data_IF_653929629151
#
_entry.id   IF_653929629151
#
_cell.length_a   1.000
_cell.length_b   1.000
_cell.length_c   1.000
_cell.angle_alpha   90.00
_cell.angle_beta   90.00
_cell.angle_gamma   90.00
#
_symmetry.space_group_name_H-M   'P 1'
#
loop_
_entity.id
_entity.type
_entity.pdbx_description
1 polymer ?
#
# COMPACT_ATOMS: atom_id res chain seq x y z
N UNK A 1 -13.16 41.14 39.36
CA UNK A 1 -13.36 40.67 38.03
C UNK A 1 -13.33 39.23 37.22
N UNK A 2 -14.17 39.14 36.39
CA UNK A 2 -13.97 37.16 36.54
C UNK A 2 -13.46 36.33 36.09
N UNK A 3 -12.78 35.81 36.12
CA UNK A 3 -11.96 34.50 35.35
C UNK A 3 -12.52 33.35 34.68
N UNK A 4 -12.73 33.42 33.93
CA UNK A 4 -13.42 32.82 32.65
C UNK A 4 -12.12 31.10 32.88
N UNK A 5 -13.57 30.24 33.21
CA UNK A 5 -12.38 28.84 32.85
C UNK A 5 -13.25 28.24 31.68
N UNK A 6 -12.35 28.39 30.94
CA UNK A 6 -12.48 27.62 29.41
C UNK A 6 -12.31 26.58 29.87
N UNK A 7 -13.35 25.66 29.80
CA UNK A 7 -13.55 23.83 29.61
C UNK A 7 -12.86 23.63 28.28
N UNK A 8 -11.44 23.49 27.58
CA UNK A 8 -11.45 23.14 26.41
C UNK A 8 -11.47 21.07 26.66
N UNK A 9 -12.88 21.33 25.79
CA UNK A 9 -13.33 19.55 25.22
C UNK A 9 -12.55 19.10 24.40
N UNK A 10 -11.27 18.31 24.30
CA UNK A 10 -10.65 17.77 23.58
C UNK A 10 -11.92 16.46 22.80
N UNK A 11 -12.53 16.65 22.04
CA UNK A 11 -13.10 16.17 21.06
C UNK A 11 -11.90 15.63 20.07
N UNK A 12 -11.32 14.37 20.36
CA UNK A 12 -10.38 13.61 19.56
C UNK A 12 -11.82 13.31 18.45
N UNK A 13 -11.90 13.63 17.57
CA UNK A 13 -12.35 13.65 16.18
C UNK A 13 -11.67 12.31 15.76
N UNK A 14 -12.53 11.07 15.74
CA UNK A 14 -12.35 9.68 15.31
C UNK A 14 -12.84 9.81 13.87
N UNK A 15 -11.63 9.67 13.21
CA UNK A 15 -11.87 10.51 11.82
C UNK A 15 -12.31 8.87 11.21
N UNK A 16 -13.60 8.86 10.36
CA UNK A 16 -14.20 7.43 10.17
C UNK A 16 -13.10 6.92 9.41
N UNK A 17 -13.02 5.32 9.38
CA UNK A 17 -11.51 4.82 8.97
C UNK A 17 -12.70 3.81 7.69
N UNK A 18 -13.96 4.17 7.46
CA UNK A 18 -14.73 3.45 7.14
C UNK A 18 -14.19 3.21 5.61
N UNK A 19 -14.40 4.67 5.02
CA UNK A 19 -13.78 4.30 3.44
C UNK A 19 -12.41 3.80 3.23
N UNK A 20 -12.25 3.62 4.18
CA UNK A 20 -10.34 3.55 4.13
C UNK A 20 -11.04 1.58 4.25
N UNK A 21 -11.19 1.18 5.40
CA UNK A 21 -11.34 -0.21 5.33
C UNK A 21 -12.29 -0.53 4.07
N UNK A 22 -13.47 -0.25 3.37
CA UNK A 22 -13.89 -0.44 2.50
C UNK A 22 -13.08 -0.78 1.24
N UNK A 23 -12.04 0.29 1.02
CA UNK A 23 -11.09 0.59 0.03
C UNK A 23 -10.31 -0.59 -0.14
N UNK A 24 -9.87 -1.24 1.18
CA UNK A 24 -8.46 -1.87 1.57
C UNK A 24 -9.72 -3.58 1.57
N UNK A 25 -10.90 -3.56 1.35
CA UNK A 25 -11.26 -4.81 1.66
C UNK A 25 -11.80 -5.01 -0.21
N UNK A 26 -12.03 -4.30 -0.85
CA UNK A 26 -12.06 -4.43 -2.29
C UNK A 26 -10.53 -4.87 -2.73
N UNK A 27 -9.88 -4.03 -2.71
CA UNK A 27 -8.42 -4.45 -3.55
C UNK A 27 -8.16 -5.65 -3.30
N UNK A 28 -7.98 -6.20 -1.51
CA UNK A 28 -7.77 -7.81 -0.93
C UNK A 28 -8.49 -8.69 -1.74
N UNK A 29 -9.88 -8.56 -2.12
CA UNK A 29 -10.78 -9.02 -2.69
C UNK A 29 -10.25 -9.12 -4.33
N UNK A 30 -9.89 -8.12 -4.83
CA UNK A 30 -9.42 -8.45 -6.28
C UNK A 30 -8.21 -8.96 -6.70
N UNK A 31 -7.30 -8.69 -5.44
CA UNK A 31 -6.09 -9.23 -5.41
C UNK A 31 -6.09 -10.76 -5.29
N UNK A 32 -6.94 -11.16 -4.43
CA UNK A 32 -7.35 -12.54 -4.30
C UNK A 32 -7.69 -13.23 -5.35
N UNK A 33 -8.88 -12.83 -6.13
CA UNK A 33 -9.67 -13.61 -7.50
C UNK A 33 -8.76 -12.72 -8.40
N UNK A 34 -7.82 -12.59 -9.07
CA UNK A 34 -7.28 -12.43 -9.80
C UNK A 34 -5.74 -11.95 -9.62
N UNK A 35 -4.79 -13.34 -9.08
CA UNK A 35 -3.67 -13.43 -8.35
C UNK A 35 -3.21 -12.79 -10.03
N UNK A 36 -1.96 -12.38 -9.80
CA UNK A 36 -0.75 -11.47 -10.48
C UNK A 36 0.66 -12.55 -9.67
N UNK A 37 1.33 -12.81 -11.70
CA UNK A 37 2.60 -12.92 -10.84
C UNK A 37 3.58 -11.75 -9.60
N UNK A 38 4.66 -12.96 -9.20
CA UNK A 38 5.62 -11.74 -9.03
C UNK A 38 5.74 -11.64 -7.23
N UNK A 39 4.03 -11.81 -7.12
CA UNK A 39 3.90 -11.93 -5.46
C UNK A 39 3.24 -12.69 -4.73
N UNK A 40 2.82 -12.58 -3.32
CA UNK A 40 1.15 -13.12 -2.59
C UNK A 40 1.47 -11.72 -1.94
N UNK A 41 -0.27 -12.14 -0.75
CA UNK A 41 -0.49 -10.92 -0.31
C UNK A 41 -0.99 -11.77 0.83
N UNK A 42 -1.23 -11.12 2.05
CA UNK A 42 -2.05 -11.69 2.94
C UNK A 42 -2.54 -10.67 3.95
N UNK A 43 -3.60 -10.10 4.36
CA UNK A 43 -3.71 -9.25 5.09
C UNK A 43 -3.86 -10.11 7.21
N UNK A 44 -3.13 -8.91 7.98
CA UNK A 44 -3.35 -8.80 9.51
C UNK A 44 -4.80 -9.30 9.63
N UNK A 45 -5.01 -10.74 10.51
CA UNK A 45 -6.34 -11.06 10.79
C UNK A 45 -6.90 -9.69 11.81
N UNK A 46 -6.34 -9.28 12.74
CA UNK A 46 -6.06 -8.36 13.56
C UNK A 46 -6.60 -6.89 12.98
N UNK A 47 -5.51 -6.36 12.13
CA UNK A 47 -6.07 -5.22 11.75
C UNK A 47 -5.80 -5.16 9.62
N UNK A 48 -6.57 -5.01 9.13
CA UNK A 48 -6.54 -4.82 8.07
C UNK A 48 -6.04 -3.31 7.06
N UNK A 49 -5.06 -2.79 8.01
CA UNK A 49 -4.73 -1.86 7.46
C UNK A 49 -2.91 -2.00 7.29
N UNK A 50 -2.79 -3.67 8.12
CA UNK A 50 -1.49 -3.99 7.56
C UNK A 50 -1.62 -5.30 6.86
N UNK A 51 -0.37 -5.40 5.77
CA UNK A 51 -0.59 -6.44 5.39
C UNK A 51 1.32 -6.86 5.22
N UNK A 52 0.82 -8.39 5.06
CA UNK A 52 2.08 -9.17 4.59
C UNK A 52 2.06 -9.41 2.96
N UNK A 53 3.55 -8.96 2.50
CA UNK A 53 3.52 -9.52 1.24
C UNK A 53 5.08 -10.52 1.50
N UNK A 54 4.63 -11.43 0.08
CA UNK A 54 5.82 -11.64 -0.69
C UNK A 54 6.16 -11.51 -1.63
N UNK A 55 7.34 -10.89 -2.42
CA UNK A 55 7.66 -10.57 -3.42
C UNK A 55 8.85 -11.63 -4.04
N UNK A 56 8.66 -12.22 -5.21
CA UNK A 56 9.64 -13.15 -6.22
C UNK A 56 10.37 -12.50 -6.84
N UNK A 57 11.33 -12.76 -6.77
CA UNK A 57 12.60 -12.10 -7.58
C UNK A 57 12.36 -12.38 -8.60
N UNK A 58 11.70 -11.42 -9.80
CA UNK A 58 12.23 -12.04 -11.04
C UNK A 58 13.18 -12.75 -12.00
N UNK A 59 12.67 -13.49 -13.06
CA UNK A 59 13.34 -14.20 -13.50
C UNK A 59 14.29 -13.33 -14.56
N UNK A 60 15.48 -14.29 -15.12
CA UNK A 60 16.53 -12.49 -15.63
C UNK A 60 17.12 -12.06 -14.96
N UNK A 61 16.84 -11.86 -13.45
CA UNK A 61 17.60 -10.90 -12.66
C UNK A 61 18.61 -11.39 -11.53
N UNK A 62 19.30 -10.34 -10.97
CA UNK A 62 19.94 -10.95 -9.97
C UNK A 62 18.99 -11.18 -8.57
N UNK A 63 17.83 -11.03 -8.45
CA UNK A 63 16.96 -11.87 -7.62
C UNK A 63 15.96 -12.83 -7.88
N UNK A 64 16.88 -13.43 -9.07
CA UNK A 64 15.87 -14.56 -9.44
C UNK A 64 15.85 -15.90 -8.47
N UNK A 65 14.80 -16.28 -8.18
CA UNK A 65 14.73 -17.56 -7.22
C UNK A 65 14.96 -16.72 -5.66
N UNK A 66 15.05 -15.38 -5.03
CA UNK A 66 14.69 -14.76 -3.75
C UNK A 66 13.12 -14.66 -3.59
N UNK A 67 12.95 -14.24 -2.42
CA UNK A 67 11.71 -14.34 -1.79
C UNK A 67 11.41 -13.45 -0.97
N UNK A 68 11.20 -11.93 -0.67
CA UNK A 68 11.24 -11.28 -0.09
C UNK A 68 10.06 -10.78 0.59
N UNK A 69 10.39 -10.92 1.86
CA UNK A 69 8.86 -10.37 2.85
C UNK A 69 8.74 -8.94 3.27
N UNK A 70 8.03 -8.20 2.63
CA UNK A 70 7.37 -6.95 3.02
C UNK A 70 6.47 -6.52 4.28
N UNK A 71 6.17 -5.75 5.14
CA UNK A 71 4.93 -5.15 5.75
C UNK A 71 4.69 -3.76 4.66
N UNK A 72 3.12 -3.81 4.20
CA UNK A 72 2.25 -2.89 3.64
C UNK A 72 1.83 -2.12 4.87
N UNK A 73 1.70 -0.99 5.26
CA UNK A 73 1.01 -0.11 6.30
C UNK A 73 0.17 0.91 5.91
N UNK A 74 -0.93 1.07 5.78
CA UNK A 74 -1.78 2.28 5.20
C UNK A 74 -2.21 2.75 6.44
N UNK A 75 -2.60 4.15 5.61
CA UNK A 75 -2.60 5.37 6.41
C UNK A 75 -4.19 5.07 6.40
N UNK A 76 -4.46 5.81 7.55
CA UNK A 76 -6.25 5.99 7.81
C UNK A 76 -7.29 6.53 7.53
N UNK A 77 -6.51 7.33 6.32
CA UNK A 77 -7.13 7.90 5.45
C UNK A 77 -6.75 7.21 3.80
N UNK A 78 -6.53 6.01 3.54
CA UNK A 78 -6.25 5.54 2.50
C UNK A 78 -7.31 5.21 1.55
N UNK A 79 -7.27 6.05 0.32
CA UNK A 79 -6.25 5.91 -0.86
C UNK A 79 -5.75 7.45 -1.17
N UNK A 80 -6.33 8.19 -0.04
CA UNK A 80 -5.90 9.93 -0.54
C UNK A 80 -4.21 9.75 0.06
N UNK A 81 -3.44 8.58 1.16
CA UNK A 81 -2.46 9.13 1.39
C UNK A 81 -1.80 7.65 1.00
N UNK A 82 -0.46 7.79 0.67
CA UNK A 82 -0.11 6.22 0.13
C UNK A 82 0.37 5.43 1.18
N UNK A 83 0.08 4.03 1.38
CA UNK A 83 0.73 3.32 2.27
C UNK A 83 2.10 3.59 2.29
N UNK A 84 2.74 2.67 3.20
CA UNK A 84 4.71 2.96 3.41
C UNK A 84 4.64 1.04 3.48
N UNK A 85 5.83 0.89 2.71
CA UNK A 85 6.19 -0.75 2.46
C UNK A 85 7.85 -0.74 3.44
N UNK A 86 7.85 -1.47 4.38
CA UNK A 86 8.96 -2.37 4.64
C UNK A 86 9.25 -3.75 4.42
N UNK A 87 10.56 -4.46 3.78
CA UNK A 87 11.20 -5.02 3.88
C UNK A 87 11.44 -5.40 5.47
N UNK A 88 11.13 -6.80 5.64
CA UNK A 88 11.17 -7.61 7.07
C UNK A 88 12.40 -8.60 6.89
N UNK A 89 13.06 -8.81 5.90
CA UNK A 89 14.27 -9.55 5.56
C UNK A 89 15.01 -8.78 5.09
N UNK A 90 16.54 -8.78 4.83
CA UNK A 90 17.41 -8.19 4.26
C UNK A 90 17.63 -7.98 3.18
N UNK A 91 17.62 -6.82 2.52
CA UNK A 91 17.18 -6.75 0.65
C UNK A 91 18.40 -5.50 0.52
N UNK A 92 19.64 -5.88 -0.01
CA UNK A 92 20.73 -5.18 -0.84
C UNK A 92 19.97 -4.54 -1.90
N UNK A 93 19.44 -3.33 -2.04
CA UNK A 93 18.87 -2.64 -3.24
C UNK A 93 19.02 -1.14 -2.95
N UNK A 94 19.45 -0.63 -3.83
CA UNK A 94 19.82 1.33 -4.08
C UNK A 94 18.16 2.37 -3.17
N UNK A 95 17.33 1.70 -3.74
CA UNK A 95 15.94 2.10 -3.15
C UNK A 95 15.62 1.26 -1.87
N UNK A 96 16.17 0.40 -1.04
CA UNK A 96 16.09 0.08 0.34
C UNK A 96 16.80 1.03 1.33
N UNK A 97 16.20 1.04 2.30
CA UNK A 97 17.22 1.72 3.29
C UNK A 97 17.43 0.74 4.27
N UNK A 98 18.42 0.59 4.84
CA UNK A 98 19.05 -0.39 5.75
C UNK A 98 18.41 -0.58 7.07
N UNK A 99 17.45 0.31 7.17
CA UNK A 99 15.95 0.21 8.22
C UNK A 99 15.31 -1.36 7.40
N UNK A 100 15.45 -1.45 6.12
CA UNK A 100 14.12 -2.27 5.48
C UNK A 100 13.04 -1.08 4.34
N UNK A 101 12.99 -0.03 4.98
CA UNK A 101 12.15 0.69 4.91
C UNK A 101 12.26 1.34 2.90
N UNK A 102 11.03 1.16 2.11
CA UNK A 102 11.50 1.32 0.22
C UNK A 102 11.28 2.74 0.10
N UNK A 103 11.82 2.86 -0.77
CA UNK A 103 11.90 4.54 -1.42
C UNK A 103 11.40 4.28 -3.07
N UNK A 104 10.49 4.73 -3.38
CA UNK A 104 10.16 4.87 -4.73
C UNK A 104 8.56 6.08 -4.84
N UNK A 105 8.87 6.54 -5.61
CA UNK A 105 7.75 8.16 -6.02
C UNK A 105 6.79 7.74 -5.84
N UNK A 106 5.94 6.39 -6.40
CA UNK A 106 4.93 6.20 -6.08
C UNK A 106 4.29 6.17 -4.85
N UNK A 107 5.13 6.11 -4.21
CA UNK A 107 5.13 6.09 -2.24
C UNK A 107 5.14 7.34 -1.96
N UNK A 108 5.33 8.29 -2.50
CA UNK A 108 5.49 9.42 -2.22
C UNK A 108 4.24 10.38 -2.12
N UNK A 109 4.01 11.29 -0.80
CA UNK A 109 2.58 11.80 -1.03
C UNK A 109 2.51 12.73 -2.30
N UNK A 110 1.39 13.16 -2.74
CA UNK A 110 0.94 13.79 -3.71
C UNK A 110 1.15 15.72 -3.40
N UNK A 111 2.21 15.88 -3.02
CA UNK A 111 3.19 17.56 -2.77
C UNK A 111 4.15 17.86 -3.85
N UNK A 112 3.30 19.05 -4.72
CA UNK A 112 4.58 19.53 -5.39
C UNK A 112 5.31 20.25 -5.01
N UNK A 113 7.11 19.42 -4.81
CA UNK A 113 8.09 19.56 -4.40
C UNK A 113 9.20 20.02 -5.71
N UNK A 114 9.31 21.34 -5.97
CA UNK A 114 9.95 21.68 -7.26
C UNK A 114 11.76 21.04 -7.50
N UNK A 115 12.20 21.18 -5.77
CA UNK A 115 13.29 20.57 -5.56
C UNK A 115 13.23 18.99 -6.00
N UNK A 116 12.55 17.91 -5.83
CA UNK A 116 12.57 16.43 -5.60
C UNK A 116 12.83 16.37 -7.09
N UNK A 117 12.75 16.78 -7.65
CA UNK A 117 13.36 16.40 -9.53
C UNK A 117 12.23 15.29 -9.82
N UNK A 118 11.03 14.95 -9.43
CA UNK A 118 10.06 13.72 -9.08
C UNK A 118 9.21 14.61 -9.91
N UNK A 119 8.09 14.03 -11.09
CA UNK A 119 7.22 14.10 -11.61
C UNK A 119 5.98 13.70 -10.90
N UNK A 120 4.71 15.26 -10.84
CA UNK A 120 3.48 14.93 -9.98
C UNK A 120 2.84 13.41 -10.13
N UNK A 121 2.90 12.88 -11.86
CA UNK A 121 2.89 11.98 -11.86
C UNK A 121 3.24 10.49 -11.60
N UNK A 122 4.29 10.62 -11.11
CA UNK A 122 5.27 9.45 -10.56
C UNK A 122 4.83 9.39 -9.45
N UNK A 123 4.53 10.25 -8.39
CA UNK A 123 3.32 10.47 -7.10
C UNK A 123 2.74 9.67 -7.18
N UNK A 124 2.17 9.33 -5.70
CA UNK A 124 1.16 8.66 -5.34
C UNK A 124 -0.22 9.41 -5.77
N UNK A 125 -1.32 8.98 -6.49
CA UNK A 125 -2.61 9.57 -6.86
C UNK A 125 -3.10 8.20 -5.85
N UNK A 126 -4.63 9.09 -5.68
CA UNK A 126 -5.76 7.74 -5.41
C UNK A 126 -6.44 6.48 -6.29
N UNK A 127 -5.82 7.07 -7.69
CA UNK A 127 -6.30 5.88 -8.56
C UNK A 127 -5.43 4.64 -8.52
N UNK A 128 -4.12 4.88 -8.08
CA UNK A 128 -2.88 3.96 -7.51
C UNK A 128 -3.48 2.76 -6.79
N UNK A 129 -3.53 1.33 -6.67
CA UNK A 129 -3.48 0.58 -5.81
C UNK A 129 -2.64 -0.34 -5.66
N UNK A 130 -2.59 -1.41 -4.73
CA UNK A 130 -1.58 -2.36 -3.86
C UNK A 130 -0.97 -2.98 -5.06
N UNK A 131 -1.70 -3.72 -6.52
CA UNK A 131 -1.54 -4.26 -7.33
C UNK A 131 -0.16 -3.48 -7.93
N UNK A 132 -0.73 -2.21 -8.60
CA UNK A 132 -0.01 -0.80 -9.38
C UNK A 132 1.36 -0.87 -8.60
N UNK A 133 1.40 -0.94 -7.30
CA UNK A 133 2.80 -0.22 -6.14
C UNK A 133 3.47 -2.06 -6.08
N UNK A 134 2.98 -2.94 -6.06
CA UNK A 134 3.61 -4.40 -6.49
C UNK A 134 4.37 -4.73 -7.60
N UNK A 135 3.79 -4.10 -8.44
CA UNK A 135 4.29 -4.14 -9.66
C UNK A 135 5.75 -3.10 -9.74
N UNK A 136 5.38 -1.83 -9.60
CA UNK A 136 6.35 -1.17 -9.73
C UNK A 136 7.61 -1.37 -8.54
N UNK A 137 7.42 -2.09 -7.11
CA UNK A 137 8.29 -3.06 -6.88
C UNK A 137 9.07 -3.96 -7.35
N UNK A 138 8.68 -4.88 -8.22
CA UNK A 138 8.99 -5.84 -9.22
C UNK A 138 9.53 -5.38 -9.92
N UNK A 139 9.27 -4.04 -11.01
CA UNK A 139 10.01 -3.71 -11.86
C UNK A 139 11.33 -3.12 -11.42
N UNK A 140 11.45 -2.37 -9.79
CA UNK A 140 12.39 -1.87 -9.28
C UNK A 140 13.78 -2.77 -9.16
N UNK A 141 13.02 -3.38 -8.57
CA UNK A 141 14.21 -5.06 -8.21
C UNK A 141 15.36 -4.75 -9.62
N UNK A 142 14.73 -4.82 -11.26
CA UNK A 142 15.48 -5.26 -11.77
C UNK A 142 16.38 -4.00 -12.31
N UNK A 143 15.51 -2.75 -12.22
CA UNK A 143 16.03 -1.33 -12.51
C UNK A 143 15.94 -0.50 -11.46
N UNK A 144 17.00 -0.76 -10.55
CA UNK A 144 17.04 0.89 -9.64
C UNK A 144 17.49 1.76 -9.95
N UNK A 145 17.02 2.95 -9.03
CA UNK A 145 16.87 4.32 -9.55
C UNK A 145 18.18 4.42 -8.58
N UNK A 146 19.35 5.43 -9.52
CA UNK A 146 20.40 5.47 -8.74
C UNK A 146 20.64 7.18 -8.40
N UNK A 147 19.43 7.46 -9.03
CA UNK A 147 19.44 9.31 -9.03
C UNK A 147 19.46 9.76 -7.27
N UNK A 148 18.97 9.39 -6.90
CA UNK A 148 18.36 8.98 -5.27
C UNK A 148 17.90 8.17 -4.76
N UNK A 149 19.14 7.21 -4.67
CA UNK A 149 19.33 5.95 -3.81
C UNK A 149 19.16 6.10 -2.27
N UNK A 150 18.47 5.94 -1.64
CA UNK A 150 17.44 5.24 0.03
C UNK A 150 19.41 4.35 0.47
N UNK A 151 20.10 3.63 -0.43
CA UNK A 151 21.07 3.44 0.01
C UNK A 151 22.38 3.55 -1.22
N UNK A 152 23.62 4.34 -0.82
CA UNK A 152 24.15 4.84 -1.38
C UNK A 152 25.24 3.75 -1.76
N UNK A 153 25.76 2.97 -1.30
CA UNK A 153 26.94 1.90 -1.18
C UNK A 153 25.93 1.07 -2.47
N UNK A 154 25.25 0.47 -2.20
CA UNK A 154 24.53 -0.36 -2.89
C UNK A 154 24.29 0.71 -4.31
N UNK A 155 24.03 1.60 -4.49
CA UNK A 155 24.25 2.41 -5.71
C UNK A 155 25.32 2.39 -6.12
N UNK A 156 26.51 2.89 -5.89
CA UNK A 156 27.48 2.85 -6.47
C UNK A 156 27.90 1.44 -6.39
N UNK A 157 27.89 0.11 -5.92
CA UNK A 157 28.21 -0.88 -6.48
C UNK A 157 27.30 -1.19 -7.45
N UNK A 158 26.10 -1.22 -7.22
CA UNK A 158 25.25 -1.51 -9.09
C UNK A 158 25.66 -0.70 -9.91
N UNK A 159 26.06 0.73 -9.83
CA UNK A 159 26.40 1.68 -10.88
C UNK A 159 28.03 0.50 -11.47
N UNK A 160 28.71 0.27 -11.02
CA UNK A 160 30.24 -0.27 -11.15
C UNK A 160 30.27 -1.88 -11.72
N UNK A 161 29.01 -2.29 -11.12
CA UNK A 161 28.32 -3.76 -11.97
C UNK A 161 27.72 -3.18 -13.48
N UNK A 162 27.11 -2.57 -13.38
CA UNK A 162 26.83 -2.20 -14.79
C UNK A 162 27.80 -1.56 -16.02
N UNK A 163 28.61 -0.50 -15.37
CA UNK A 163 29.64 -0.16 -15.88
C UNK A 163 30.77 -0.83 -16.18
N UNK A 164 30.81 -1.87 -15.94
CA UNK A 164 32.31 -3.15 -15.87
C UNK A 164 31.31 -4.06 -16.51
N UNK A 165 30.00 -4.37 -17.14
CA UNK A 165 29.29 -5.62 -17.81
C UNK A 165 29.55 -6.84 -17.08
N UNK A 166 29.29 -6.51 -15.47
CA UNK A 166 29.36 -7.61 -14.70
C UNK A 166 30.69 -8.26 -14.30
N UNK A 167 31.75 -7.73 -14.49
CA UNK A 167 33.34 -8.13 -14.27
C UNK A 167 33.32 -7.57 -12.54
N UNK A 168 32.69 -6.47 -12.48
CA UNK A 168 32.91 -6.53 -10.44
C UNK A 168 31.64 -6.66 -9.77
N UNK A 169 31.81 -7.88 -9.58
CA UNK A 169 30.84 -8.66 -8.98
C UNK A 169 30.42 -8.68 -7.74
N UNK A 170 31.00 -7.42 -7.39
CA UNK A 170 30.69 -7.19 -5.77
C UNK A 170 29.03 -7.52 -5.01
N UNK A 171 28.34 -6.63 -6.39
CA UNK A 171 27.12 -6.05 -5.80
C UNK A 171 26.03 -7.50 -5.92
N UNK A 172 26.27 -8.17 -6.57
CA UNK A 172 25.81 -9.35 -7.36
C UNK A 172 26.13 -10.49 -6.41
N UNK A 173 27.18 -10.39 -5.96
CA UNK A 173 27.88 -11.59 -5.12
C UNK A 173 27.07 -11.58 -3.54
N UNK A 174 26.81 -10.06 -3.34
CA UNK A 174 25.77 -9.66 -1.78
C UNK A 174 24.30 -9.98 -2.39
N UNK A 175 24.16 -9.97 -2.95
CA UNK A 175 22.28 -10.39 -3.81
C UNK A 175 21.87 -11.50 -4.01
N UNK A 176 23.18 -12.23 -4.36
CA UNK A 176 23.14 -13.79 -4.23
C UNK A 176 23.26 -14.26 -3.23
N UNK A 177 23.41 -14.02 -2.10
CA UNK A 177 24.03 -14.23 -0.94
C UNK A 177 22.44 -14.52 0.29
N UNK A 178 21.97 -12.87 -0.20
CA UNK A 178 20.36 -12.69 0.04
C UNK A 178 19.35 -13.83 -0.38
N UNK A 179 19.41 -13.93 -1.85
CA UNK A 179 18.26 -14.64 -2.59
C UNK A 179 18.74 -16.45 -1.80
N UNK A 180 19.97 -16.80 -1.28
CA UNK A 180 19.83 -17.96 -0.79
C UNK A 180 19.85 -17.83 0.71
N UNK A 181 19.81 -16.56 1.89
CA UNK A 181 19.07 -16.72 2.80
C UNK A 181 17.64 -16.58 2.49
N UNK A 182 17.10 -16.17 1.50
CA UNK A 182 15.92 -15.84 1.73
C UNK A 182 14.76 -17.33 1.16
N UNK A 183 15.45 -18.05 0.43
CA UNK A 183 14.79 -19.12 0.40
C UNK A 183 14.82 -20.16 1.77
N UNK A 184 15.18 -19.88 2.67
CA UNK A 184 15.46 -20.65 3.86
C UNK A 184 14.40 -20.01 4.21
N UNK A 185 13.96 -18.45 4.08
CA UNK A 185 12.30 -18.22 5.23
C UNK A 185 11.57 -18.82 3.97
N UNK A 186 11.63 -18.73 2.92
CA UNK A 186 10.72 -19.15 2.27
C UNK A 186 10.24 -20.74 2.55
N UNK A 187 10.89 -21.18 2.53
CA UNK A 187 10.97 -23.24 3.46
C UNK A 187 9.77 -22.52 4.84
N UNK A 188 10.78 -21.82 5.56
CA UNK A 188 10.04 -21.86 7.03
C UNK A 188 8.35 -20.99 6.68
N UNK A 189 8.04 -20.28 5.70
CA UNK A 189 6.27 -20.18 5.80
C UNK A 189 6.08 -20.95 4.78
N UNK A 190 6.63 -22.05 4.64
CA UNK A 190 5.65 -22.98 3.41
C UNK A 190 5.63 -22.02 2.31
N UNK A 191 6.34 -21.44 1.69
CA UNK A 191 6.21 -20.98 0.39
C UNK A 191 7.04 -21.41 -0.94
N UNK A 192 6.28 -22.17 -2.11
CA UNK A 192 7.18 -22.54 -3.08
C UNK A 192 7.94 -21.34 -3.66
N UNK A 193 8.66 -21.18 -3.61
CA UNK A 193 9.05 -19.95 -4.83
C UNK A 193 9.56 -20.53 -6.11
N UNK A 194 9.28 -19.50 -7.03
CA UNK A 194 9.37 -19.96 -8.70
C UNK A 194 10.81 -20.44 -9.55
N UNK A 195 11.54 -20.88 -10.03
CA UNK A 195 12.77 -20.71 -10.33
C UNK A 195 12.69 -20.44 -11.83
N UNK A 196 11.80 -21.22 -12.47
CA UNK A 196 12.09 -20.60 -13.28
C UNK A 196 11.02 -19.28 -14.02
N UNK A 197 11.08 -19.10 -15.42
CA UNK A 197 9.91 -18.50 -16.12
C UNK A 197 8.30 -19.28 -16.38
N UNK A 198 8.12 -20.19 -16.42
CA UNK A 198 7.10 -21.27 -16.45
C UNK A 198 6.37 -20.56 -15.04
N UNK A 199 7.13 -21.41 -13.97
CA UNK A 199 6.70 -21.29 -12.59
C UNK A 199 6.07 -20.08 -12.76
N UNK A 200 7.13 -19.17 -12.89
CA UNK A 200 6.74 -17.59 -12.33
C UNK A 200 5.28 -16.78 -13.10
N UNK A 201 5.05 -17.01 -14.50
CA UNK A 201 3.96 -16.67 -15.24
C UNK A 201 3.33 -17.32 -14.48
N UNK A 202 1.71 -16.42 -14.02
CA UNK A 202 0.66 -16.80 -13.97
C UNK A 202 -0.25 -17.63 -15.56
N UNK A 203 -0.37 -18.62 -15.58
CA UNK A 203 -1.14 -19.22 -16.60
C UNK A 203 -1.86 -18.59 -16.47
N UNK A 204 -2.65 -17.78 -17.62
CA UNK A 204 -4.16 -16.72 -17.82
C UNK A 204 -5.00 -17.83 -19.08
N UNK A 205 -5.32 -18.82 -18.02
CA UNK A 205 -7.10 -19.80 -18.14
C UNK A 205 -7.84 -18.86 -18.77
N UNK A 206 -7.55 -18.64 -20.33
CA UNK A 206 -8.69 -18.20 -21.44
C UNK A 206 -9.83 -18.56 -20.86
N UNK A 207 -11.01 -17.98 -19.97
CA UNK A 207 -12.54 -17.84 -19.33
C UNK A 207 -13.09 -17.96 -21.13
N UNK A 208 -14.06 -18.77 -21.41
CA UNK A 208 -14.73 -18.64 -22.62
C UNK A 208 -15.92 -17.42 -22.43
N UNK A 209 -15.78 -16.70 -23.29
CA UNK A 209 -17.15 -15.78 -23.38
C UNK A 209 -17.16 -14.85 -22.46
N UNK A 210 -16.78 -13.64 -22.13
CA UNK A 210 -17.54 -12.75 -21.56
C UNK A 210 -19.14 -12.23 -21.21
N UNK A 211 -18.72 -12.64 -20.32
CA UNK A 211 -20.12 -12.55 -19.21
C UNK A 211 -19.25 -11.29 -18.37
N UNK A 212 -19.80 -10.22 -19.10
CA UNK A 212 -19.61 -8.86 -18.76
C UNK A 212 -19.67 -9.08 -16.80
N UNK A 213 -18.91 -9.26 -15.80
CA UNK A 213 -19.21 -9.76 -14.58
C UNK A 213 -19.28 -8.05 -14.15
N UNK A 214 -20.69 -7.63 -14.11
CA UNK A 214 -21.27 -7.03 -13.37
C UNK A 214 -20.57 -6.99 -11.99
N UNK A 215 -20.13 -5.68 -12.04
CA UNK A 215 -19.37 -5.30 -10.29
C UNK A 215 -21.06 -5.30 -9.67
N UNK A 216 -21.06 -6.17 -8.82
CA UNK A 216 -22.48 -6.10 -7.63
C UNK A 216 -22.17 -4.82 -6.73
N UNK A 217 -22.48 -3.78 -6.87
CA UNK A 217 -22.62 -2.30 -6.35
C UNK A 217 -23.84 -2.53 -5.42
N UNK A 218 -24.45 -3.56 -5.63
CA UNK A 218 -25.53 -3.52 -4.75
C UNK A 218 -25.40 -4.22 -3.36
N UNK A 219 -24.19 -4.92 -2.87
CA UNK A 219 -24.00 -5.21 -2.05
C UNK A 219 -23.70 -4.51 -0.42
N UNK A 220 -23.81 -3.56 -0.71
CA UNK A 220 -23.55 -2.21 0.66
C UNK A 220 -23.84 -1.31 0.60
N UNK A 221 -25.72 -1.55 0.57
CA UNK A 221 -26.64 -1.04 1.34
C UNK A 221 -26.92 -0.84 2.50
N UNK A 222 -25.82 -0.23 3.22
CA UNK A 222 -26.02 -0.39 4.17
C UNK A 222 -27.15 0.85 5.25
N UNK A 223 -28.09 -0.17 5.61
CA UNK A 223 -29.15 0.47 6.55
C UNK A 223 -28.91 1.56 7.40
N UNK A 224 -29.10 3.03 6.84
CA UNK A 224 -29.35 4.23 7.81
C UNK A 224 -29.48 3.86 9.13
N UNK A 225 -29.24 3.12 10.07
CA UNK A 225 -29.73 3.19 11.22
C UNK A 225 -30.31 4.65 12.18
N UNK A 226 -31.69 5.00 12.25
CA UNK A 226 -32.55 5.70 12.25
C UNK A 226 -31.93 6.44 13.81
N UNK A 227 -31.15 6.91 14.30
CA UNK A 227 -31.07 7.68 15.13
C UNK A 227 -32.12 8.18 16.12
N UNK A 228 -33.62 7.64 16.24
CA UNK A 228 -34.52 8.66 16.56
C UNK A 228 -34.06 8.74 18.25
N UNK A 229 -33.53 9.54 18.49
CA UNK A 229 -33.26 10.72 19.53
C UNK A 229 -34.20 11.62 19.99
N UNK A 230 -35.47 11.49 20.54
CA UNK A 230 -35.90 11.84 21.97
C UNK A 230 -36.73 13.18 21.28
N UNK A 231 -37.53 13.76 20.79
CA UNK A 231 -38.73 14.39 21.24
C UNK A 231 -38.71 15.67 21.95
N UNK A 232 -37.92 16.98 21.95
CA UNK A 232 -37.61 18.19 22.69
C UNK A 232 -39.26 18.65 22.08
N UNK A 233 -40.25 18.30 22.44
CA UNK A 233 -41.84 19.00 22.59
C UNK A 233 -41.67 20.20 23.16
N UNK A 234 -41.56 21.33 22.36
CA UNK A 234 -41.66 22.61 23.38
C UNK A 234 -43.21 23.45 23.09
N UNK A 235 -43.73 22.59 24.13
CA UNK A 235 -44.93 23.65 24.52
C UNK A 235 -45.48 25.10 23.67
N UNK A 236 -46.03 24.63 23.01
CA UNK A 236 -46.95 26.18 22.30
C UNK A 236 -47.80 26.31 23.32
N UNK A 237 -47.76 27.27 24.02
CA UNK A 237 -48.84 28.06 24.95
C UNK A 237 -49.44 29.41 24.56
N UNK A 238 -50.34 28.98 24.31
CA UNK A 238 -51.20 30.07 23.24
C UNK A 238 -51.33 31.72 23.82
N UNK A 239 -51.82 32.14 22.52
CA UNK A 239 -53.01 33.26 22.87
C UNK A 239 -53.44 33.99 24.20
N UNK A 240 -52.72 35.67 23.62
CA UNK A 240 -53.46 36.34 24.54
C UNK A 240 -53.79 37.42 23.76
N UNK A 241 -54.58 37.88 23.17
CA UNK A 241 -55.37 38.80 21.46
C UNK A 241 -55.43 40.24 22.49
N UNK A 242 -54.42 40.86 22.74
CA UNK A 242 -54.73 42.37 23.57
C UNK A 242 -55.23 43.54 22.28
N UNK A 243 -56.46 43.47 21.89
CA UNK A 243 -57.19 44.73 20.97
C UNK A 243 -57.18 45.75 21.67
N UNK A 244 -56.47 46.41 22.20
CA UNK A 244 -56.69 47.47 22.65
C UNK A 244 -57.43 49.18 21.81
N UNK A 245 -58.61 49.06 21.75
CA UNK A 245 -59.19 50.28 21.33
C UNK A 245 -58.53 51.92 21.77
N UNK A 246 -58.73 52.40 21.07
CA UNK A 246 -58.83 53.97 20.77
C UNK A 246 -57.49 55.06 20.93
#
# INVERSE_FOLDING_TARGET
MNSVIEKGTNATSTISNAGAVRALSLELKSLQKSPIEGFTVTASDDNIFVWTVGIFGPPGTLYQGGYFKAIIKFPANYPYSPPTIKFTNKVWHPNVYESGDLCISILHPPVDDPHSGELACERWNPTQNVRTILLSVISLLNEPNTSSPANVDASVMYRRWVDTGGKDDEYATIVRNQVDSSRIEAEKDGVVVPETLEEYCVKTIAKPNDEIEVFDLDEDYYDYGDESDDDNEYDENGEDSGQGES
#
